data_IF_360028011166
#
_entry.id   IF_360028011166
#
_cell.length_a   1.000
_cell.length_b   1.000
_cell.length_c   1.000
_cell.angle_alpha   90.00
_cell.angle_beta   90.00
_cell.angle_gamma   90.00
#
_symmetry.space_group_name_H-M   'P 1'
#
loop_
_entity.id
_entity.type
_entity.pdbx_description
1 polymer ?
#
# COMPACT_ATOMS: atom_id res chain seq x y z
N UNK A 1 24.76 -5.58 26.97
CA UNK A 1 25.41 -6.66 27.25
C UNK A 1 23.99 -7.31 26.39
N UNK A 2 22.96 -6.96 25.92
CA UNK A 2 21.62 -7.68 25.20
C UNK A 2 21.92 -7.94 23.89
N UNK A 3 22.87 -6.53 23.34
CA UNK A 3 23.00 -7.03 21.36
C UNK A 3 23.57 -8.63 20.86
N UNK A 4 24.41 -8.76 21.64
CA UNK A 4 25.36 -9.83 21.64
C UNK A 4 24.65 -11.25 21.77
N UNK A 5 24.13 -11.20 22.70
CA UNK A 5 23.26 -12.65 23.21
C UNK A 5 21.88 -12.72 21.91
N UNK A 6 21.41 -11.81 21.09
CA UNK A 6 20.35 -11.56 20.08
C UNK A 6 21.20 -12.06 18.82
N UNK A 7 22.44 -11.68 18.61
CA UNK A 7 23.15 -12.07 17.25
C UNK A 7 23.46 -13.67 17.23
N UNK A 8 24.10 -13.98 18.89
CA UNK A 8 24.57 -15.77 18.68
C UNK A 8 22.98 -16.16 19.12
N UNK A 9 22.06 -16.02 19.37
CA UNK A 9 20.56 -16.73 19.55
C UNK A 9 20.18 -16.89 18.07
N UNK A 10 20.44 -15.62 16.91
CA UNK A 10 20.41 -15.67 15.61
C UNK A 10 21.22 -16.52 14.81
N UNK A 11 22.54 -16.57 15.06
CA UNK A 11 23.42 -17.40 14.37
C UNK A 11 23.56 -19.07 14.82
N UNK A 12 22.81 -19.26 16.21
CA UNK A 12 22.76 -20.58 16.62
C UNK A 12 20.95 -21.15 15.40
N UNK A 13 20.06 -20.24 15.99
CA UNK A 13 18.64 -20.74 15.11
C UNK A 13 18.85 -20.81 13.83
N UNK A 14 19.65 -20.00 12.83
CA UNK A 14 20.06 -20.14 11.32
C UNK A 14 20.82 -21.45 11.36
N UNK A 15 22.30 -21.50 12.28
CA UNK A 15 22.68 -23.34 12.36
C UNK A 15 21.40 -24.39 12.66
N UNK A 16 21.11 -24.36 13.40
CA UNK A 16 20.03 -25.40 13.46
C UNK A 16 19.01 -25.42 12.20
N UNK A 17 18.51 -24.03 12.00
CA UNK A 17 17.67 -24.36 10.57
C UNK A 17 18.53 -24.62 8.98
N UNK A 18 20.08 -24.78 9.43
CA UNK A 18 20.70 -25.13 8.01
C UNK A 18 20.45 -26.91 8.12
N UNK A 19 20.78 -27.44 9.43
CA UNK A 19 20.86 -28.99 9.93
C UNK A 19 19.33 -29.33 9.49
N UNK A 20 18.18 -29.12 9.72
CA UNK A 20 17.54 -29.46 9.71
C UNK A 20 16.98 -29.16 8.61
N UNK A 21 16.56 -30.48 7.47
CA UNK A 21 16.41 -30.45 6.19
C UNK A 21 15.07 -30.60 6.08
N UNK A 22 14.32 -29.63 7.12
CA UNK A 22 12.58 -28.79 6.52
C UNK A 22 12.46 -28.33 5.38
N UNK A 23 12.03 -29.38 4.40
CA UNK A 23 11.69 -28.76 3.25
C UNK A 23 10.66 -27.37 3.42
N UNK A 24 9.53 -28.00 4.54
CA UNK A 24 8.49 -27.22 4.55
C UNK A 24 9.23 -25.53 5.34
N UNK A 25 10.31 -25.64 5.85
CA UNK A 25 11.09 -24.35 6.26
C UNK A 25 11.01 -23.32 5.44
N UNK A 26 11.58 -24.21 4.00
CA UNK A 26 11.98 -23.71 2.69
C UNK A 26 10.98 -22.81 1.73
N UNK A 27 9.40 -23.32 1.88
CA UNK A 27 8.54 -23.13 1.12
C UNK A 27 7.88 -21.69 1.84
N UNK A 28 7.83 -20.72 1.39
CA UNK A 28 7.02 -19.48 1.53
C UNK A 28 5.85 -19.84 2.18
N UNK A 29 5.11 -19.75 3.35
CA UNK A 29 3.60 -19.88 3.56
C UNK A 29 2.39 -19.60 2.30
N UNK A 30 1.68 -20.08 2.21
CA UNK A 30 0.76 -19.69 0.80
C UNK A 30 0.28 -18.28 1.27
N UNK A 31 0.33 -17.35 2.45
CA UNK A 31 -0.26 -15.78 2.52
C UNK A 31 1.20 -15.81 3.98
N UNK A 32 1.19 -14.20 3.91
CA UNK A 32 1.85 -13.86 4.39
C UNK A 32 0.94 -12.00 4.65
N UNK A 33 0.40 -12.03 6.13
CA UNK A 33 0.13 -10.65 6.25
C UNK A 33 1.08 -9.70 6.32
N UNK A 34 0.52 -8.93 5.78
CA UNK A 34 1.65 -7.05 5.18
C UNK A 34 1.05 -6.25 6.78
N UNK A 35 -0.28 -6.40 6.10
CA UNK A 35 -1.13 -4.93 7.00
C UNK A 35 -2.85 -5.46 7.50
N UNK A 36 -2.76 -5.15 8.69
CA UNK A 36 -4.15 -4.97 9.13
C UNK A 36 -4.75 -3.84 10.13
N UNK A 37 -5.99 -4.25 10.04
CA UNK A 37 -6.94 -2.58 10.05
C UNK A 37 -8.09 -2.95 10.99
N UNK A 38 -7.29 -3.72 12.05
CA UNK A 38 -7.89 -4.11 13.53
C UNK A 38 -8.15 -2.99 14.44
N UNK A 39 -7.41 -2.50 14.65
CA UNK A 39 -6.77 -1.48 15.90
C UNK A 39 -6.53 -0.26 15.72
N UNK A 40 -6.44 0.92 16.15
CA UNK A 40 -5.86 2.15 16.22
C UNK A 40 -4.43 1.97 16.39
N UNK A 41 -3.84 0.94 16.43
CA UNK A 41 -2.11 1.20 16.66
C UNK A 41 -1.87 0.73 15.28
N UNK A 42 -2.34 -0.37 14.44
CA UNK A 42 -2.23 -0.93 13.36
C UNK A 42 -2.30 0.56 12.06
N UNK A 43 -3.25 1.51 12.98
CA UNK A 43 -3.91 2.77 11.84
C UNK A 43 -2.69 3.78 11.98
N UNK A 44 -2.31 3.31 13.29
CA UNK A 44 -0.75 4.47 13.26
C UNK A 44 0.86 4.48 12.47
N UNK A 45 0.00 2.81 11.42
CA UNK A 45 1.35 2.31 10.70
C UNK A 45 1.34 3.61 9.37
N UNK A 46 0.49 4.28 9.49
CA UNK A 46 -0.43 4.91 7.94
C UNK A 46 -0.22 6.65 8.22
N UNK A 47 0.24 6.81 7.01
CA UNK A 47 0.10 8.70 7.27
C UNK A 47 -0.87 9.09 6.14
N UNK A 48 -2.09 9.89 6.54
CA UNK A 48 -3.16 10.24 5.16
C UNK A 48 -2.09 11.80 4.76
N UNK A 49 -2.52 11.83 3.58
CA UNK A 49 -1.85 12.46 2.32
C UNK A 49 -2.86 13.54 1.35
N UNK A 50 -2.97 14.38 0.64
CA UNK A 50 -4.33 15.02 0.15
C UNK A 50 -3.62 16.20 -0.88
N UNK A 51 -3.93 16.36 -2.28
CA UNK A 51 -3.52 17.62 -3.03
C UNK A 51 -3.54 18.92 -2.00
N UNK A 52 -4.19 18.95 -0.97
CA UNK A 52 -4.23 20.00 0.09
C UNK A 52 -3.45 20.23 0.47
N UNK A 53 -2.03 20.04 0.68
CA UNK A 53 -0.66 20.04 0.68
C UNK A 53 -0.44 20.84 -0.18
N UNK A 54 -0.61 20.54 -1.28
CA UNK A 54 -0.34 21.49 -2.64
C UNK A 54 -1.12 22.80 -3.00
N UNK A 55 -2.24 22.95 -2.42
CA UNK A 55 -3.14 24.30 -2.32
C UNK A 55 -4.18 23.77 -2.78
N UNK A 56 -4.64 22.41 -3.05
CA UNK A 56 -6.00 21.57 -3.36
C UNK A 56 -6.94 21.53 -2.28
N UNK A 57 -8.09 21.55 -2.19
CA UNK A 57 -9.42 21.01 -1.52
C UNK A 57 -9.65 19.76 -0.55
N UNK A 58 -9.09 18.49 -1.47
CA UNK A 58 -8.95 17.17 -1.18
C UNK A 58 -9.15 17.43 0.21
N UNK A 59 -9.64 16.01 1.38
CA UNK A 59 -9.53 15.32 2.32
C UNK A 59 -9.83 14.46 2.53
N UNK A 60 -9.00 13.71 3.99
CA UNK A 60 -8.89 12.64 4.23
C UNK A 60 -9.05 11.94 5.59
N UNK A 61 -9.50 10.97 6.02
CA UNK A 61 -9.49 10.14 7.62
C UNK A 61 -9.50 8.49 6.87
N UNK A 62 -8.55 8.29 8.32
CA UNK A 62 -8.76 6.48 8.45
C UNK A 62 -9.23 6.54 9.79
N UNK A 63 -9.98 5.79 10.16
CA UNK A 63 -10.40 5.55 11.37
C UNK A 63 -11.03 4.19 11.64
N UNK A 64 -11.47 3.33 12.90
CA UNK A 64 -12.09 2.34 13.21
C UNK A 64 -12.84 2.40 13.87
N UNK A 65 -14.39 2.79 13.18
CA UNK A 65 -15.58 3.10 14.45
C UNK A 65 -15.57 1.97 15.86
N UNK A 66 -15.86 2.91 16.70
CA UNK A 66 -16.39 2.49 17.94
C UNK A 66 -17.47 1.98 18.06
N UNK A 67 -17.64 0.48 18.24
CA UNK A 67 -18.78 -0.10 19.00
C UNK A 67 -19.47 -1.42 18.00
N UNK A 68 -18.03 -2.11 17.27
CA UNK A 68 -18.68 -2.51 16.35
C UNK A 68 -18.38 -4.15 17.33
N UNK A 69 -19.79 -4.79 17.35
CA UNK A 69 -19.93 -6.79 18.29
C UNK A 69 -19.21 -7.36 17.24
N UNK A 70 -17.56 -7.87 17.54
CA UNK A 70 -17.05 -9.16 16.29
C UNK A 70 -16.02 -8.04 14.65
N UNK A 71 -16.16 -9.13 14.13
CA UNK A 71 -15.56 -9.12 13.02
C UNK A 71 -15.47 -7.29 12.51
N UNK A 72 -16.10 -6.27 13.17
CA UNK A 72 -16.46 -5.13 12.55
C UNK A 72 -15.51 -4.06 13.14
N UNK A 73 -14.73 -4.09 13.56
CA UNK A 73 -13.34 -3.22 14.04
C UNK A 73 -12.32 -3.26 12.53
N UNK A 74 -12.81 -2.98 11.63
CA UNK A 74 -12.25 -2.52 10.34
C UNK A 74 -11.77 -1.35 9.76
N UNK A 75 -10.59 -1.12 9.35
CA UNK A 75 -10.59 0.45 8.85
C UNK A 75 -11.20 0.59 7.73
N UNK A 76 -11.44 1.91 8.08
CA UNK A 76 -12.28 3.06 6.94
C UNK A 76 -11.74 3.86 6.53
N UNK A 77 -10.76 4.14 4.90
CA UNK A 77 -10.43 5.07 4.33
C UNK A 77 -11.43 5.79 3.71
N UNK A 78 -11.40 7.18 4.01
CA UNK A 78 -12.70 7.97 3.34
C UNK A 78 -12.42 9.16 3.58
N UNK A 79 -13.04 10.12 3.12
CA UNK A 79 -13.13 11.65 2.64
C UNK A 79 -13.46 11.91 1.49
N UNK A 80 -13.04 13.34 1.15
CA UNK A 80 -13.76 13.96 -0.25
C UNK A 80 -12.35 14.56 -0.93
N UNK A 81 -13.06 14.22 -2.68
CA UNK A 81 -11.85 14.95 -3.49
C UNK A 81 -12.93 16.17 -4.06
N UNK A 82 -11.95 17.22 -4.25
CA UNK A 82 -12.06 18.53 -4.84
C UNK A 82 -10.81 18.62 -6.06
N UNK A 83 -11.53 18.83 -7.07
CA UNK A 83 -10.68 19.62 -7.95
C UNK A 83 -10.73 20.94 -7.88
N UNK A 84 -11.29 21.97 -6.96
CA UNK A 84 -10.73 22.85 -6.61
C UNK A 84 -9.46 23.51 -5.95
N UNK A 85 -8.98 24.75 -6.11
CA UNK A 85 -8.01 25.00 -5.81
C UNK A 85 -8.05 26.30 -4.67
N UNK A 86 -7.49 26.60 -3.91
CA UNK A 86 -7.89 27.37 -2.58
C UNK A 86 -7.20 28.91 -3.30
N UNK A 87 -7.94 29.94 -3.47
CA UNK A 87 -7.58 31.39 -3.44
C UNK A 87 -6.62 31.52 -3.26
N UNK A 88 -5.84 32.06 -4.08
CA UNK A 88 -4.51 32.37 -4.10
C UNK A 88 -3.17 31.69 -4.27
N UNK A 89 -3.71 30.12 -4.27
CA UNK A 89 -2.60 29.31 -3.79
C UNK A 89 -1.88 29.75 -5.10
N UNK A 90 -0.15 29.89 -4.75
CA UNK A 90 1.06 30.04 -5.77
C UNK A 90 1.43 29.30 -6.43
N UNK A 91 1.45 27.67 -6.04
CA UNK A 91 1.24 26.53 -6.59
C UNK A 91 0.68 26.09 -7.83
N UNK A 92 1.42 26.31 -8.67
CA UNK A 92 0.87 26.12 -10.07
C UNK A 92 0.48 23.93 -9.68
N UNK A 93 -0.54 24.04 -9.82
CA UNK A 93 -0.07 22.23 -9.07
C UNK A 93 -0.99 21.74 -10.63
N UNK A 94 0.19 20.72 -11.27
CA UNK A 94 -0.58 19.99 -12.10
C UNK A 94 -1.84 19.27 -12.00
N UNK A 95 -2.24 18.61 -11.32
CA UNK A 95 -2.83 17.56 -10.91
C UNK A 95 -3.99 17.53 -9.57
N UNK A 96 -5.16 18.16 -9.23
CA UNK A 96 -6.05 18.16 -7.91
C UNK A 96 -6.94 17.09 -8.34
N UNK A 97 -7.66 17.12 -6.90
CA UNK A 97 -8.44 15.99 -6.56
C UNK A 97 -8.05 14.91 -6.41
N UNK A 98 -6.98 14.44 -5.25
CA UNK A 98 -6.69 13.21 -5.07
C UNK A 98 -6.29 13.20 -3.50
N UNK A 99 -6.45 12.09 -2.46
CA UNK A 99 -6.47 11.47 -1.39
C UNK A 99 -5.65 10.40 -1.32
N UNK A 100 -4.30 10.21 -0.40
CA UNK A 100 -3.99 8.81 0.02
C UNK A 100 -3.68 8.36 1.08
N UNK A 101 -3.31 7.27 1.44
CA UNK A 101 -2.64 6.81 2.78
C UNK A 101 -1.24 6.08 2.37
N UNK A 102 -0.38 6.58 2.88
CA UNK A 102 0.98 5.37 2.74
C UNK A 102 1.59 4.85 4.30
N UNK A 103 1.86 3.90 4.22
CA UNK A 103 2.54 3.25 4.91
C UNK A 103 3.71 3.88 5.61
N UNK A 104 4.52 3.99 6.93
CA UNK A 104 5.39 3.83 7.07
C UNK A 104 6.52 3.08 6.75
N UNK A 105 7.51 3.41 6.38
CA UNK A 105 8.46 2.49 6.26
C UNK A 105 9.02 1.38 7.26
N UNK A 106 8.79 -0.05 6.37
CA UNK A 106 9.64 -0.89 7.73
C UNK A 106 10.82 -0.64 8.09
N UNK A 107 10.70 -1.83 9.28
CA UNK A 107 12.31 -1.56 9.64
C UNK A 107 13.14 -2.04 8.89
N UNK A 108 13.39 -2.19 7.95
CA UNK A 108 14.58 -2.82 6.84
C UNK A 108 13.59 -2.57 5.78
N UNK A 109 13.51 -4.11 5.36
CA UNK A 109 12.10 -4.25 4.00
C UNK A 109 11.32 -5.48 4.45
N UNK A 110 10.60 -5.86 3.68
CA UNK A 110 9.53 -7.12 4.27
C UNK A 110 10.22 -7.92 2.37
N UNK A 111 10.59 -9.09 2.94
CA UNK A 111 11.07 -10.05 1.78
C UNK A 111 9.44 -10.59 0.97
N UNK A 112 9.13 -10.23 -0.23
CA UNK A 112 8.55 -10.94 -1.14
C UNK A 112 8.45 -11.82 -1.91
N UNK A 113 9.72 -12.74 -2.44
CA UNK A 113 10.56 -12.90 -3.66
C UNK A 113 9.28 -14.64 -3.97
N UNK A 114 9.01 -14.68 -2.27
CA UNK A 114 8.48 -16.16 -2.40
C UNK A 114 7.01 -16.01 -2.46
N UNK A 115 6.26 -14.92 -3.00
CA UNK A 115 4.94 -14.49 -3.16
C UNK A 115 4.66 -14.01 -4.84
N UNK A 116 3.58 -14.50 -5.44
CA UNK A 116 3.10 -14.13 -6.78
C UNK A 116 2.21 -12.61 -7.35
N UNK A 117 1.19 -12.08 -5.65
CA UNK A 117 0.56 -11.67 -5.60
C UNK A 117 0.46 -10.51 -4.25
N UNK A 118 -0.59 -9.57 -4.38
CA UNK A 118 -1.38 -8.86 -3.55
C UNK A 118 -2.29 -9.20 -3.29
N UNK A 119 -2.79 -9.79 -2.49
CA UNK A 119 -4.45 -9.60 -1.82
C UNK A 119 -4.51 -8.84 -0.91
N UNK A 120 -5.51 -7.68 -1.45
CA UNK A 120 -6.71 -7.09 -0.40
C UNK A 120 -8.51 -6.94 -0.08
N UNK A 121 -8.41 -7.00 0.97
CA UNK A 121 -10.12 -7.28 1.44
C UNK A 121 -10.38 -6.66 2.08
N UNK A 122 -11.53 -5.98 0.41
CA UNK A 122 -12.30 -3.99 0.37
C UNK A 122 -13.29 -4.29 0.44
N UNK A 123 -14.16 -3.51 0.97
CA UNK A 123 -15.39 -3.05 0.34
C UNK A 123 -15.76 -1.53 -0.16
N UNK A 124 -15.58 -1.32 -1.48
CA UNK A 124 -15.39 -0.06 -1.75
C UNK A 124 -16.80 0.30 -1.87
N UNK A 125 -16.84 1.37 -2.63
CA UNK A 125 -17.92 2.72 -3.71
C UNK A 125 -17.86 2.86 -4.34
N UNK A 126 -17.59 1.92 -5.24
CA UNK A 126 -17.77 1.86 -6.58
C UNK A 126 -16.52 2.60 -7.54
N UNK A 127 -15.41 3.49 -6.89
CA UNK A 127 -14.22 4.13 -7.32
C UNK A 127 -13.15 3.37 -7.07
N UNK A 128 -12.05 3.22 -8.21
CA UNK A 128 -10.95 3.05 -8.43
C UNK A 128 -9.89 3.43 -7.38
N UNK A 129 -9.25 2.57 -6.94
CA UNK A 129 -7.90 3.14 -5.90
C UNK A 129 -6.91 2.42 -7.17
N UNK A 130 -6.10 2.88 -6.26
CA UNK A 130 -4.54 2.93 -6.71
C UNK A 130 -3.83 2.18 -5.14
N UNK A 131 -3.33 1.03 -5.95
CA UNK A 131 -2.49 0.22 -5.04
C UNK A 131 -0.58 0.77 -5.42
N UNK A 132 0.17 1.05 -4.44
CA UNK A 132 1.56 1.41 -4.79
C UNK A 132 2.48 0.78 -3.49
N UNK A 133 3.34 -0.14 -4.65
CA UNK A 133 4.28 -0.89 -3.72
C UNK A 133 5.42 0.27 -3.44
N UNK A 134 6.29 0.26 -2.68
CA UNK A 134 7.80 1.02 -2.59
C UNK A 134 8.50 0.33 -2.40
N UNK A 135 9.77 0.18 -3.43
CA UNK A 135 11.33 -0.68 -3.76
C UNK A 135 12.20 0.16 -3.33
N UNK A 136 12.82 -0.59 -2.82
CA UNK A 136 14.43 0.10 -2.31
C UNK A 136 15.40 0.16 -3.69
N UNK A 137 15.97 1.56 -4.16
CA UNK A 137 16.43 1.74 -5.49
C UNK A 137 18.03 0.79 -5.61
N UNK A 138 18.10 0.15 -6.72
CA UNK A 138 19.59 -0.70 -7.09
C UNK A 138 20.26 0.48 -7.68
N UNK A 139 19.46 0.94 -8.79
CA UNK A 139 20.34 1.63 -10.00
C UNK A 139 20.15 3.05 -9.42
N UNK A 140 20.96 3.95 -8.84
CA UNK A 140 20.99 4.91 -8.56
C UNK A 140 21.52 5.94 -9.91
N UNK A 141 20.29 6.57 -10.69
CA UNK A 141 20.80 7.68 -11.50
C UNK A 141 21.68 8.94 -10.53
N UNK A 142 22.79 9.13 -10.46
CA UNK A 142 22.73 10.29 -10.12
C UNK A 142 21.94 11.46 -9.66
N UNK A 143 21.43 11.63 -8.09
CA UNK A 143 20.67 12.52 -7.69
C UNK A 143 19.17 12.20 -7.75
N UNK A 144 18.90 10.96 -7.79
CA UNK A 144 17.64 10.18 -7.42
C UNK A 144 17.46 9.93 -6.19
N UNK A 145 17.16 10.18 -5.44
CA UNK A 145 16.88 9.49 -3.81
C UNK A 145 15.83 9.26 -3.22
N UNK A 146 14.75 9.01 -4.06
CA UNK A 146 13.58 8.80 -4.33
C UNK A 146 12.97 7.18 -4.33
N UNK A 147 12.69 6.62 -3.23
CA UNK A 147 12.08 5.12 -3.66
C UNK A 147 11.29 4.74 -4.73
N UNK A 148 12.00 3.96 -5.66
CA UNK A 148 11.01 2.98 -6.81
C UNK A 148 9.23 2.73 -6.28
N UNK A 149 8.69 3.38 -7.56
CA UNK A 149 7.39 3.21 -6.96
C UNK A 149 6.34 2.53 -8.10
N UNK A 150 6.00 1.12 -7.71
CA UNK A 150 5.22 0.13 -8.67
C UNK A 150 3.48 0.51 -8.27
N UNK A 151 2.52 0.92 -9.40
CA UNK A 151 1.16 1.27 -9.43
C UNK A 151 0.41 0.09 -10.04
N UNK A 152 -0.99 -0.51 -9.14
CA UNK A 152 -1.94 -0.87 -9.80
C UNK A 152 -3.33 -0.58 -9.59
N UNK A 153 -4.07 -0.71 -10.46
CA UNK A 153 -5.15 -0.23 -10.05
C UNK A 153 -6.32 -1.36 -9.26
N UNK A 154 -6.97 -0.85 -8.53
CA UNK A 154 -7.85 -1.84 -7.29
C UNK A 154 -9.15 -1.75 -7.55
N UNK A 155 -10.45 -2.19 -8.16
CA UNK A 155 -11.58 -2.57 -7.79
C UNK A 155 -12.20 -3.36 -7.33
N UNK A 156 -12.97 -2.61 -5.94
CA UNK A 156 -13.65 -3.40 -4.98
C UNK A 156 -15.30 -2.63 -5.34
N UNK A 157 -15.90 -3.96 -5.43
CA UNK A 157 -17.53 -3.67 -5.58
C UNK A 157 -18.57 -2.51 -4.60
N UNK A 158 -18.67 -2.04 -5.19
CA UNK A 158 -20.01 -1.33 -3.79
C UNK A 158 -20.19 -1.83 -2.94
N UNK A 159 -20.43 -1.44 -1.60
CA UNK A 159 -20.82 -1.99 -0.59
C UNK A 159 -21.05 -3.71 -0.38
N UNK A 160 -20.04 -4.32 -1.19
CA UNK A 160 -19.97 -5.83 -0.30
C UNK A 160 -18.30 -6.27 -0.46
N UNK A 161 -18.23 -6.82 0.90
CA UNK A 161 -16.59 -7.24 0.73
C UNK A 161 -16.21 -8.30 -0.73
N UNK A 162 -15.18 -8.05 -0.99
CA UNK A 162 -14.32 -8.55 -1.93
C UNK A 162 -12.86 -8.67 -1.88
N UNK A 163 -12.40 -9.83 -2.23
CA UNK A 163 -10.41 -9.57 -2.16
C UNK A 163 -10.11 -9.30 -3.29
N UNK A 164 -9.52 -8.42 -3.78
CA UNK A 164 -9.10 -8.01 -4.56
C UNK A 164 -7.10 -8.76 -5.09
N UNK A 165 -6.96 -9.42 -5.51
CA UNK A 165 -5.87 -10.07 -5.71
C UNK A 165 -5.15 -9.33 -7.18
N UNK A 166 -3.64 -9.20 -6.97
CA UNK A 166 -3.38 -7.90 -7.55
C UNK A 166 -1.72 -8.67 -8.29
N UNK A 167 -1.57 -9.77 -9.22
CA UNK A 167 -0.44 -9.84 -9.27
C UNK A 167 0.94 -9.10 -9.19
N UNK A 168 2.26 -9.32 -8.80
CA UNK A 168 2.88 -8.44 -8.75
C UNK A 168 3.63 -7.98 -10.56
N UNK A 169 3.77 -8.73 -10.97
CA UNK A 169 3.70 -8.90 -12.33
C UNK A 169 2.89 -7.36 -12.88
N UNK A 170 1.72 -7.34 -12.71
CA UNK A 170 0.95 -6.24 -13.08
C UNK A 170 0.78 -4.83 -12.29
N UNK A 171 1.65 -4.39 -11.14
CA UNK A 171 2.41 -3.44 -10.97
C UNK A 171 3.36 -2.42 -11.97
N UNK A 172 3.10 -1.29 -12.16
CA UNK A 172 3.77 -0.94 -13.39
C UNK A 172 4.71 -0.18 -12.75
N UNK A 173 6.06 0.52 -13.21
CA UNK A 173 6.77 1.52 -12.61
C UNK A 173 6.65 2.51 -12.90
N UNK A 174 6.57 3.86 -11.95
CA UNK A 174 5.63 4.89 -12.02
C UNK A 174 6.61 6.16 -11.49
N UNK A 175 6.81 7.40 -11.66
CA UNK A 175 7.41 8.60 -11.15
C UNK A 175 6.47 9.42 -10.96
N UNK A 176 6.05 10.02 -9.68
CA UNK A 176 5.45 11.01 -9.59
C UNK A 176 4.26 10.70 -10.49
N UNK A 177 3.10 9.73 -10.60
CA UNK A 177 2.01 9.46 -11.12
C UNK A 177 2.20 8.90 -12.53
N UNK A 178 3.37 9.31 -13.10
CA UNK A 178 3.49 8.79 -14.53
C UNK A 178 3.55 7.55 -14.62
N UNK A 179 3.41 6.65 -15.60
CA UNK A 179 4.10 4.72 -16.03
C UNK A 179 5.42 5.47 -16.42
N UNK A 180 6.67 4.70 -16.25
CA UNK A 180 7.63 5.19 -17.06
C UNK A 180 7.97 4.10 -17.88
N UNK A 181 8.31 4.49 -19.13
CA UNK A 181 8.30 3.33 -20.72
C UNK A 181 9.62 3.14 -20.24
N UNK A 182 10.21 2.65 -19.11
CA UNK A 182 11.86 1.94 -19.09
C UNK A 182 11.49 0.48 -18.40
N UNK A 183 12.40 -0.97 -18.62
CA UNK A 183 12.21 -2.30 -18.38
C UNK A 183 13.01 -1.58 -17.13
N UNK A 184 12.21 -1.66 -16.35
CA UNK A 184 12.00 -1.84 -14.85
C UNK A 184 11.97 -2.90 -14.26
N UNK A 185 12.39 -3.98 -13.59
CA UNK A 185 11.48 -5.21 -12.87
C UNK A 185 11.67 -4.27 -11.00
N UNK A 186 11.11 -5.25 -10.79
CA UNK A 186 10.61 -4.80 -9.12
C UNK A 186 11.61 -5.76 -8.65
N UNK A 187 11.77 -5.27 -7.16
CA UNK A 187 12.34 -6.01 -6.53
C UNK A 187 11.67 -6.64 -5.47
N UNK A 188 10.97 -7.49 -4.94
CA UNK A 188 10.14 -7.62 -4.01
C UNK A 188 10.86 -8.11 -2.99
N UNK A 189 11.96 -9.03 -3.06
CA UNK A 189 12.98 -9.06 -1.89
C UNK A 189 13.35 -7.93 -1.11
N UNK A 190 12.65 -6.84 -1.78
CA UNK A 190 13.31 -4.99 -0.88
C UNK A 190 12.25 -4.16 -0.79
N UNK A 191 11.24 -4.82 -0.60
CA UNK A 191 9.87 -3.66 -0.09
C UNK A 191 9.60 -3.03 0.80
N UNK A 192 10.29 -1.85 0.81
CA UNK A 192 10.20 -0.98 2.41
C UNK A 192 8.57 -0.25 2.64
N UNK A 193 7.54 -0.32 1.95
CA UNK A 193 6.31 -0.01 2.19
C UNK A 193 5.23 0.13 1.35
N UNK A 194 3.84 0.59 1.51
CA UNK A 194 2.84 0.12 0.60
C UNK A 194 2.39 1.72 0.56
N UNK A 195 1.51 2.42 -0.64
CA UNK A 195 0.29 3.27 -0.44
C UNK A 195 -1.08 2.47 -0.69
N UNK A 196 -2.14 3.25 -0.64
CA UNK A 196 -3.52 2.81 -1.35
C UNK A 196 -3.99 4.75 -1.34
N UNK A 197 -3.83 5.07 -2.66
CA UNK A 197 -4.82 6.49 -2.94
C UNK A 197 -5.93 5.90 -4.18
N UNK A 198 -6.80 7.56 -4.02
CA UNK A 198 -7.89 7.73 -5.22
C UNK A 198 -7.56 9.04 -5.78
N UNK A 199 -8.33 9.03 -7.07
CA UNK A 199 -8.05 10.39 -7.29
C UNK A 199 -9.71 10.61 -8.53
N UNK A 200 -9.58 11.86 -8.29
CA UNK A 200 -11.41 12.13 -9.00
C UNK A 200 -11.11 12.19 -10.87
N UNK A 201 -9.75 11.93 -11.41
CA UNK A 201 -9.81 11.93 -12.82
C UNK A 201 -9.49 10.49 -13.50
N UNK A 202 -9.31 9.51 -12.45
CA UNK A 202 -8.77 7.71 -12.88
C UNK A 202 -9.57 7.60 -12.71
N UNK A 203 -9.56 5.57 -13.02
CA UNK A 203 -10.40 4.51 -13.23
C UNK A 203 -10.67 3.65 -14.20
N UNK A 204 -10.82 2.62 -13.70
CA UNK A 204 -11.28 1.48 -14.86
C UNK A 204 -12.25 1.92 -15.05
N UNK A 205 -12.43 1.18 -16.78
CA UNK A 205 -14.22 1.67 -17.40
C UNK A 205 -15.54 1.04 -16.26
N UNK A 206 -16.39 2.00 -15.95
CA UNK A 206 -17.43 1.50 -15.30
C UNK A 206 -16.74 1.85 -13.99
N UNK A 207 -15.96 2.25 -13.01
CA UNK A 207 -15.50 2.82 -12.11
C UNK A 207 -16.66 4.46 -12.17
N UNK A 208 -16.80 4.70 -10.79
CA UNK A 208 -17.11 6.03 -10.38
C UNK A 208 -16.31 6.70 -10.37
N UNK A 209 -15.90 7.89 -11.47
CA UNK A 209 -15.33 9.02 -11.03
C UNK A 209 -15.45 10.55 -11.01
N UNK A 210 -14.93 11.36 -10.65
CA UNK A 210 -15.32 12.72 -10.75
C UNK A 210 -14.76 13.20 -8.46
N UNK A 211 -15.37 14.49 -8.65
CA UNK A 211 -14.90 14.89 -7.46
C UNK A 211 -16.49 14.15 -6.60
N UNK A 212 -16.09 14.58 -5.27
CA UNK A 212 -16.89 14.02 -4.21
C UNK A 212 -16.62 13.11 -3.36
N UNK A 213 -17.32 12.65 -2.39
CA UNK A 213 -17.15 11.59 -1.32
C UNK A 213 -16.54 10.28 -1.97
N UNK A 214 -15.11 9.61 -1.14
CA UNK A 214 -14.96 8.27 -1.32
C UNK A 214 -15.08 7.43 -0.11
N UNK A 215 -15.15 6.49 -0.08
CA UNK A 215 -15.16 5.23 1.11
C UNK A 215 -14.33 4.14 0.95
N UNK A 216 -13.78 3.48 1.21
CA UNK A 216 -13.42 2.16 1.51
C UNK A 216 -13.23 1.70 2.94
N UNK A 217 -13.68 0.31 3.17
CA UNK A 217 -13.74 -0.52 4.18
C UNK A 217 -12.28 -1.46 4.40
N UNK A 218 -11.28 -1.61 4.91
CA UNK A 218 -10.10 -2.35 4.52
C UNK A 218 -10.08 -3.05 5.63
N UNK A 219 -9.96 -4.42 5.29
CA UNK A 219 -9.65 -5.71 6.40
C UNK A 219 -8.50 -5.68 6.49
N UNK A 220 -7.32 -6.02 5.35
CA UNK A 220 -6.24 -7.08 5.64
C UNK A 220 -5.57 -6.41 4.25
N UNK A 221 -4.18 -6.33 3.93
CA UNK A 221 -3.37 -6.79 2.38
C UNK A 221 -2.11 -7.51 3.37
N UNK A 222 -2.75 -8.45 2.52
CA UNK A 222 -1.44 -9.78 2.15
C UNK A 222 -1.06 -10.21 1.06
N UNK A 223 0.07 -10.80 1.13
CA UNK A 223 0.77 -11.06 -0.36
C UNK A 223 0.60 -12.90 -0.03
N UNK A 224 0.00 -13.61 -1.52
CA UNK A 224 -0.32 -14.47 -1.52
C UNK A 224 0.75 -15.18 -2.43
N UNK A 225 0.88 -16.77 -2.14
CA UNK A 225 1.81 -17.65 -3.42
C UNK A 225 0.96 -18.46 -3.84
N UNK A 226 0.63 -18.64 -4.80
CA UNK A 226 -0.20 -19.74 -5.72
C UNK A 226 -0.25 -20.34 -5.81
#
# INVERSE_FOLDING_TARGET
>A
MSRFRSLLQASVNATKRAFTWNIEEWVPPPEKYIFKFHSKEDLKKWHLYSDSEYGGLSSASLEIPDGGKGSDGTGIFSGNLSVDLSEGSKWNISRSGFCGMRSKKFDGFIDLDGYDAIAMRLRGDGRCYISTIYTENWVNSPGQTEDNSWQAFVFAPKDRWYTAKIPLARYLPTWRGNVIDVEMEMNPGRVLGMSLSVNAEGGAVGAKSGAGDFRVEIDWIKALNG
#
